data_IF_033361053624
#
_entry.id   IF_033361053624
#
_cell.length_a   1.000
_cell.length_b   1.000
_cell.length_c   1.000
_cell.angle_alpha   90.00
_cell.angle_beta   90.00
_cell.angle_gamma   90.00
#
_symmetry.space_group_name_H-M   'P 1'
#
loop_
_entity.id
_entity.type
_entity.pdbx_description
1 polymer ?
#
# COMPACT_ATOMS: atom_id res chain seq x y z
N UNK A 1 -20.11 6.61 14.68
CA UNK A 1 -20.17 4.93 14.37
C UNK A 1 -18.94 4.58 13.61
N UNK A 2 -18.42 3.33 14.62
CA UNK A 2 -16.76 3.46 14.23
C UNK A 2 -16.72 2.05 12.91
N UNK A 3 -16.97 2.51 11.88
CA UNK A 3 -17.09 1.12 10.38
C UNK A 3 -15.49 1.16 10.32
N UNK A 4 -14.74 0.73 11.37
CA UNK A 4 -13.24 0.35 10.77
C UNK A 4 -13.87 -1.42 10.76
N UNK A 5 -15.51 -2.17 11.07
CA UNK A 5 -15.29 -3.13 11.36
C UNK A 5 -15.05 -4.52 10.42
N UNK A 6 -15.02 -4.35 9.09
CA UNK A 6 -14.28 -5.32 8.41
C UNK A 6 -13.44 -5.04 7.22
N UNK A 7 -11.98 -5.30 8.29
CA UNK A 7 -10.71 -5.91 7.47
C UNK A 7 -10.69 -7.11 6.08
N UNK A 8 -11.56 -6.47 4.69
CA UNK A 8 -12.08 -7.83 4.56
C UNK A 8 -11.42 -8.12 3.34
N UNK A 9 -10.21 -7.60 3.05
CA UNK A 9 -8.94 -7.67 1.95
C UNK A 9 -7.91 -8.42 2.65
N UNK A 10 -7.47 -9.79 1.88
CA UNK A 10 -6.08 -9.84 2.06
C UNK A 10 -4.70 -9.51 1.56
N UNK A 11 -3.70 -8.74 2.28
CA UNK A 11 -2.64 -8.26 1.46
C UNK A 11 -1.87 -8.58 1.94
N UNK A 12 -0.69 -8.79 0.56
CA UNK A 12 0.54 -9.04 1.34
C UNK A 12 1.38 -8.01 0.92
N UNK A 13 2.56 -7.91 1.69
CA UNK A 13 3.56 -6.68 1.23
C UNK A 13 4.64 -7.56 1.31
N UNK A 14 5.39 -7.30 0.65
CA UNK A 14 6.39 -7.57 -0.22
C UNK A 14 7.77 -6.18 0.35
N UNK A 15 9.16 -6.34 0.56
CA UNK A 15 9.70 -5.15 0.87
C UNK A 15 11.28 -5.78 -0.25
N UNK A 16 11.66 -5.14 -0.77
CA UNK A 16 12.97 -4.99 -1.84
C UNK A 16 14.04 -5.15 -0.92
N UNK A 17 14.52 -6.67 -1.47
CA UNK A 17 16.06 -7.04 -0.83
C UNK A 17 17.17 -7.14 -1.69
N UNK A 18 18.12 -6.25 -1.61
CA UNK A 18 19.50 -6.37 -2.70
C UNK A 18 20.90 -6.96 -2.08
N UNK A 19 20.97 -8.01 -2.79
CA UNK A 19 22.03 -9.24 -2.42
C UNK A 19 22.86 -9.07 -3.34
N UNK A 20 23.98 -8.64 -2.82
CA UNK A 20 25.32 -9.07 -3.45
C UNK A 20 25.54 -9.87 -4.20
N UNK A 21 26.14 -9.85 -6.14
CA UNK A 21 25.90 -11.03 -6.38
C UNK A 21 27.74 -11.37 -6.68
N UNK A 22 28.57 -10.98 -5.79
CA UNK A 22 30.07 -11.09 -6.00
C UNK A 22 30.71 -10.59 -7.32
N UNK A 23 29.56 -10.85 -8.08
CA UNK A 23 31.04 -9.73 -9.18
C UNK A 23 30.75 -8.32 -9.70
N UNK A 24 30.43 -7.79 -8.24
CA UNK A 24 30.20 -5.82 -8.05
C UNK A 24 28.93 -5.13 -8.71
N UNK A 25 27.87 -6.44 -8.75
CA UNK A 25 26.24 -6.38 -8.94
C UNK A 25 25.60 -6.42 -7.97
N UNK A 26 24.46 -5.88 -7.51
CA UNK A 26 23.53 -6.36 -6.84
C UNK A 26 21.94 -6.56 -7.10
N UNK A 27 22.21 -7.93 -6.74
CA UNK A 27 20.41 -8.44 -7.61
C UNK A 27 19.24 -8.14 -6.43
N UNK A 28 18.49 -7.59 -6.98
CA UNK A 28 17.14 -6.63 -6.63
C UNK A 28 16.23 -7.71 -6.05
N UNK A 29 15.41 -8.93 -5.21
CA UNK A 29 14.60 -9.63 -5.25
C UNK A 29 13.30 -9.02 -4.32
N UNK A 30 12.28 -9.24 -4.54
CA UNK A 30 10.95 -8.86 -3.95
C UNK A 30 10.59 -10.12 -2.87
N UNK A 31 11.00 -10.07 -1.38
CA UNK A 31 10.75 -11.13 -0.77
C UNK A 31 8.91 -11.11 -0.09
N UNK A 32 8.65 -11.66 0.65
CA UNK A 32 7.29 -11.36 1.32
C UNK A 32 7.83 -10.49 2.55
N UNK A 33 7.43 -9.93 3.08
CA UNK A 33 7.55 -8.93 4.44
C UNK A 33 6.66 -9.18 5.46
N UNK A 34 5.35 -9.70 5.46
CA UNK A 34 4.00 -9.73 5.78
C UNK A 34 3.12 -10.15 5.15
N UNK A 35 2.00 -10.34 5.64
CA UNK A 35 0.32 -11.20 5.35
C UNK A 35 -0.36 -10.29 6.35
N UNK A 36 -1.36 -9.19 5.66
CA UNK A 36 -2.30 -8.48 6.48
C UNK A 36 -3.22 -8.28 6.00
N UNK A 37 -4.60 -7.92 7.05
CA UNK A 37 -6.33 -8.25 6.32
C UNK A 37 -6.12 -6.21 6.54
N UNK A 38 -6.96 -5.64 5.59
CA UNK A 38 -7.14 -4.36 4.71
C UNK A 38 -8.10 -3.93 4.81
N UNK A 39 -9.04 -3.07 5.09
CA UNK A 39 -10.41 -2.31 4.10
C UNK A 39 -9.54 -1.87 2.68
N UNK A 40 -10.09 -2.12 1.76
CA UNK A 40 -9.55 -1.10 0.63
C UNK A 40 -10.34 -0.20 0.37
N UNK A 41 -10.33 1.23 -0.30
CA UNK A 41 -11.07 2.29 -0.76
C UNK A 41 -10.63 2.37 -1.99
N UNK A 42 -11.12 2.48 -3.07
CA UNK A 42 -10.69 2.94 -4.53
C UNK A 42 -11.09 4.56 -4.60
N UNK A 43 -10.10 5.11 -4.92
CA UNK A 43 -10.84 6.91 -4.73
C UNK A 43 -10.56 6.74 -6.65
N UNK A 44 -12.25 6.93 -7.04
CA UNK A 44 -12.30 6.85 -8.36
C UNK A 44 -12.31 7.95 -8.45
N UNK A 45 -12.10 9.08 -9.72
CA UNK A 45 -12.01 10.39 -9.95
C UNK A 45 -13.01 11.23 -10.25
N UNK A 46 -13.97 11.10 -9.77
CA UNK A 46 -15.36 11.78 -9.85
C UNK A 46 -14.92 12.64 -8.34
N UNK A 47 -14.10 12.19 -7.02
CA UNK A 47 -14.06 13.70 -6.28
C UNK A 47 -12.59 14.48 -6.68
N UNK A 48 -12.23 14.10 -7.82
CA UNK A 48 -10.79 14.87 -8.49
C UNK A 48 -10.98 16.17 -9.39
N UNK A 49 -12.24 17.00 -9.63
CA UNK A 49 -12.96 17.88 -10.34
C UNK A 49 -12.35 19.35 -10.05
N UNK A 50 -10.93 19.95 -8.82
CA UNK A 50 -10.30 20.51 -8.24
C UNK A 50 -9.11 20.22 -8.60
N UNK A 51 -8.39 20.67 -8.96
CA UNK A 51 -6.83 20.45 -9.15
C UNK A 51 -6.25 19.21 -10.15
N UNK A 52 -5.40 19.45 -11.34
CA UNK A 52 -4.92 18.96 -12.05
C UNK A 52 -5.27 17.37 -12.63
N UNK A 53 -6.31 17.86 -13.79
CA UNK A 53 -6.58 17.23 -15.11
C UNK A 53 -5.16 17.12 -15.97
N UNK A 54 -4.62 15.90 -15.36
CA UNK A 54 -3.73 15.33 -16.51
C UNK A 54 -3.19 14.10 -16.77
N UNK A 55 -3.79 12.87 -15.10
CA UNK A 55 -3.25 11.82 -14.97
C UNK A 55 -4.08 11.29 -13.94
N UNK A 56 -5.71 10.74 -14.61
CA UNK A 56 -6.19 9.91 -13.81
C UNK A 56 -5.99 8.46 -13.41
N UNK A 57 -4.67 8.53 -12.56
CA UNK A 57 -4.27 7.47 -11.92
C UNK A 57 -4.82 6.91 -10.84
N UNK A 58 -5.51 5.96 -11.20
CA UNK A 58 -6.48 5.49 -9.96
C UNK A 58 -5.69 4.75 -8.36
N UNK A 59 -6.06 6.21 -7.59
CA UNK A 59 -5.59 5.92 -5.81
C UNK A 59 -6.46 4.61 -5.49
N UNK A 60 -5.62 4.01 -4.59
CA UNK A 60 -6.34 3.73 -3.60
C UNK A 60 -5.98 3.30 -2.07
N UNK A 61 -7.21 3.71 -1.34
CA UNK A 61 -6.90 4.07 0.34
C UNK A 61 -6.87 2.25 0.39
N UNK A 62 -5.98 2.42 1.57
CA UNK A 62 -5.71 1.17 2.51
C UNK A 62 -5.56 1.03 4.10
N UNK A 63 -6.53 0.78 4.34
CA UNK A 63 -6.87 1.02 5.98
C UNK A 63 -5.88 -0.46 6.53
N UNK A 64 -5.43 -0.61 7.19
CA UNK A 64 -4.85 -1.71 8.13
C UNK A 64 -4.34 -1.56 9.67
N UNK A 65 -4.60 -2.74 10.29
CA UNK A 65 -3.99 -2.44 11.60
C UNK A 65 -2.27 -2.28 12.05
N UNK A 66 -2.31 -1.20 12.96
CA UNK A 66 -0.43 -0.46 12.95
C UNK A 66 0.18 -1.47 13.61
N UNK A 67 -0.04 -2.94 13.46
CA UNK A 67 0.77 -4.23 13.95
C UNK A 67 2.40 -4.40 13.58
N UNK A 68 2.15 -4.00 12.32
CA UNK A 68 3.46 -3.82 11.62
C UNK A 68 4.16 -2.49 10.64
N UNK A 69 4.98 -2.15 10.77
CA UNK A 69 5.79 -0.70 10.33
C UNK A 69 6.11 -1.39 8.97
N UNK A 70 4.99 -0.44 7.85
CA UNK A 70 5.16 -0.34 6.93
C UNK A 70 5.89 0.77 5.97
N UNK A 71 6.82 0.24 4.82
CA UNK A 71 7.77 1.74 4.44
C UNK A 71 7.32 1.81 3.28
N UNK A 72 7.87 3.40 2.48
CA UNK A 72 7.32 3.44 1.29
C UNK A 72 7.76 2.82 0.16
N UNK A 73 9.29 2.41 0.47
CA UNK A 73 9.78 1.41 -0.32
C UNK A 73 9.60 0.13 -0.65
N UNK A 74 8.75 -0.31 0.23
CA UNK A 74 7.93 -1.89 0.22
C UNK A 74 6.70 -1.53 -0.74
N UNK A 75 6.12 -3.00 -1.26
CA UNK A 75 5.12 -2.95 -2.35
C UNK A 75 3.85 -3.72 -1.71
N UNK A 76 2.44 -3.49 -2.38
CA UNK A 76 1.44 -4.46 -1.70
C UNK A 76 1.06 -5.21 -2.50
N UNK A 77 0.76 -6.44 -2.58
CA UNK A 77 -0.02 -7.22 -3.42
C UNK A 77 -1.44 -7.60 -3.31
N UNK A 78 -2.35 -6.60 -3.72
CA UNK A 78 -3.56 -7.17 -3.76
C UNK A 78 -4.49 -7.85 -5.13
N UNK A 79 -5.02 -8.99 -4.46
CA UNK A 79 -5.56 -9.59 -5.55
C UNK A 79 -4.70 -10.20 -7.11
N UNK A 80 -3.25 -10.38 -6.44
CA UNK A 80 -2.03 -10.68 -7.46
C UNK A 80 -2.00 -9.52 -7.95
N UNK A 81 -2.36 -7.85 -7.94
CA UNK A 81 -2.01 -6.93 -8.59
C UNK A 81 -0.92 -6.21 -7.70
N UNK A 82 0.25 -5.75 -8.15
CA UNK A 82 1.02 -5.11 -7.15
C UNK A 82 0.61 -3.34 -7.19
N UNK A 83 0.89 -3.16 -6.45
CA UNK A 83 0.81 -1.67 -5.80
C UNK A 83 2.11 -0.93 -5.25
N UNK A 84 2.15 0.04 -5.39
CA UNK A 84 3.38 1.36 -4.92
C UNK A 84 2.74 1.94 -3.45
N UNK A 85 3.13 1.93 -2.37
CA UNK A 85 2.68 2.80 -1.24
C UNK A 85 3.76 3.84 -1.61
N UNK A 86 2.57 5.04 -1.58
CA UNK A 86 2.99 6.02 -1.64
C UNK A 86 2.79 7.30 -0.23
N UNK A 87 2.06 6.88 0.05
CA UNK A 87 2.15 7.47 1.53
C UNK A 87 1.42 6.77 2.96
N UNK A 88 1.87 7.04 4.07
CA UNK A 88 1.37 6.49 5.24
C UNK A 88 1.39 7.46 6.19
N UNK A 89 0.06 7.15 6.89
CA UNK A 89 -0.39 8.05 8.39
C UNK A 89 -1.09 7.30 9.40
N UNK A 90 -1.15 7.71 10.29
CA UNK A 90 -2.16 6.77 11.32
C UNK A 90 -3.28 7.44 10.74
N UNK A 91 -4.36 6.22 11.26
CA UNK A 91 -5.79 6.35 10.96
C UNK A 91 -6.35 7.96 11.66
N UNK A 92 -6.94 9.31 11.22
CA UNK A 92 -7.31 10.13 12.17
C UNK A 92 -8.29 9.76 13.45
N UNK A 93 -8.71 8.95 13.38
CA UNK A 93 -10.01 8.92 14.09
C UNK A 93 -9.57 7.57 15.43
N UNK A 94 -8.29 6.50 14.87
CA UNK A 94 -7.87 5.73 15.68
C UNK A 94 -6.39 5.32 15.36
N UNK A 95 -5.58 5.68 16.17
CA UNK A 95 -4.26 5.23 16.16
C UNK A 95 -3.79 3.65 16.27
N UNK A 96 -4.71 2.85 16.32
CA UNK A 96 -4.03 1.82 16.52
C UNK A 96 -4.52 0.82 14.79
N UNK A 97 -5.14 1.93 13.68
CA UNK A 97 -5.13 1.94 12.55
C UNK A 97 -4.28 2.91 11.57
N UNK A 98 -3.78 2.37 10.97
CA UNK A 98 -2.90 3.45 9.59
C UNK A 98 -3.88 2.81 8.43
N UNK A 99 -3.71 4.84 7.96
CA UNK A 99 -4.04 4.43 6.25
C UNK A 99 -2.94 4.70 5.76
N UNK A 100 -3.18 4.36 4.13
CA UNK A 100 -1.96 3.71 3.45
C UNK A 100 -2.54 4.52 1.91
N UNK A 101 -1.78 5.64 1.43
CA UNK A 101 -1.99 5.73 -0.36
C UNK A 101 -1.50 4.93 -1.07
N UNK A 102 -1.99 4.06 -1.96
CA UNK A 102 -1.59 3.21 -2.88
C UNK A 102 -1.95 3.77 -4.65
N UNK A 103 -0.86 3.19 -5.37
CA UNK A 103 -1.19 2.95 -6.51
C UNK A 103 -0.64 1.83 -7.10
N UNK A 104 -1.55 1.78 -8.14
CA UNK A 104 -1.04 0.59 -9.19
C UNK A 104 0.00 0.37 -10.14
N UNK A 105 0.96 -0.56 -9.84
CA UNK A 105 2.45 -0.73 -10.73
C UNK A 105 1.93 -1.19 -11.83
N UNK A 106 1.81 -0.67 -13.31
CA UNK A 106 1.57 -0.68 -14.71
C UNK A 106 2.46 -1.50 -15.24
#
# INVERSE_FOLDING_TARGET
MNDIGRLSHRVRVERLVETADGAGGFSRTWVLYTTLWAKLRHIRGEESLTSDALTARIRTQMIYRSTHQLEPTMRCIINTIPYHILWITPHTDDPHYSLCLLERIS
#
